data_IF_241708851385
#
_entry.id   IF_241708851385
#
_cell.length_a   1.000
_cell.length_b   1.000
_cell.length_c   1.000
_cell.angle_alpha   90.00
_cell.angle_beta   90.00
_cell.angle_gamma   90.00
#
_symmetry.space_group_name_H-M   'P 1'
#
loop_
_entity.id
_entity.type
_entity.pdbx_description
1 polymer ?
#
# COMPACT_ATOMS: atom_id res chain seq x y z
N UNK A 1 4.24 -33.93 -23.49
CA UNK A 1 3.45 -33.59 -22.50
C UNK A 1 4.08 -33.44 -20.96
N UNK A 2 4.43 -34.00 -20.74
CA UNK A 2 5.52 -34.18 -19.24
C UNK A 2 6.50 -32.78 -19.04
N UNK A 3 6.85 -32.61 -20.09
CA UNK A 3 7.74 -31.51 -19.95
C UNK A 3 7.08 -30.54 -20.06
N UNK A 4 6.25 -29.98 -20.38
CA UNK A 4 4.92 -29.02 -20.47
C UNK A 4 4.97 -29.27 -18.98
N UNK A 5 4.10 -30.02 -18.11
CA UNK A 5 3.54 -30.00 -17.31
C UNK A 5 4.92 -29.93 -16.01
N UNK A 6 5.69 -29.96 -16.04
CA UNK A 6 6.94 -30.15 -15.20
C UNK A 6 7.44 -28.61 -15.52
N UNK A 7 7.61 -27.68 -16.48
CA UNK A 7 8.06 -26.53 -16.59
C UNK A 7 6.89 -25.54 -16.14
N UNK A 8 5.73 -25.96 -15.98
CA UNK A 8 3.81 -25.50 -15.86
C UNK A 8 4.52 -25.52 -14.20
N UNK A 9 5.01 -26.69 -13.58
CA UNK A 9 5.08 -26.97 -11.84
C UNK A 9 6.37 -26.24 -11.71
N UNK A 10 7.01 -25.52 -12.29
CA UNK A 10 8.65 -25.02 -12.09
C UNK A 10 7.98 -23.80 -11.75
N UNK A 11 6.96 -23.56 -12.81
CA UNK A 11 7.13 -21.99 -13.02
C UNK A 11 6.03 -21.80 -12.16
N UNK A 12 4.38 -22.28 -11.65
CA UNK A 12 3.37 -22.23 -11.24
C UNK A 12 3.80 -22.47 -9.33
N UNK A 13 3.08 -21.94 -8.94
CA UNK A 13 2.55 -22.60 -7.39
C UNK A 13 1.91 -23.77 -7.40
N UNK A 14 2.61 -25.17 -7.10
CA UNK A 14 2.38 -26.53 -7.05
C UNK A 14 1.37 -26.09 -5.95
N UNK A 15 -0.09 -26.77 -6.07
CA UNK A 15 -0.97 -26.95 -4.82
C UNK A 15 -0.87 -28.30 -4.33
N UNK A 16 0.08 -29.19 -4.52
CA UNK A 16 0.75 -29.95 -3.74
C UNK A 16 1.08 -29.94 -2.50
N UNK A 17 0.62 -30.55 -1.54
CA UNK A 17 1.37 -29.91 -0.07
C UNK A 17 2.34 -31.32 -0.38
N UNK A 18 3.06 -31.70 -0.89
CA UNK A 18 4.21 -32.61 -0.78
C UNK A 18 5.29 -31.48 -1.46
N UNK A 19 4.43 -30.53 -2.21
CA UNK A 19 5.70 -29.55 -2.64
C UNK A 19 5.40 -28.28 -1.94
N UNK A 20 4.94 -28.24 -0.79
CA UNK A 20 5.56 -27.17 0.07
C UNK A 20 6.08 -27.06 1.26
N UNK A 21 7.08 -25.77 1.55
CA UNK A 21 8.14 -25.78 1.81
C UNK A 21 8.18 -26.18 3.31
N UNK A 22 9.13 -26.60 3.95
CA UNK A 22 9.49 -27.47 5.09
C UNK A 22 8.65 -26.45 6.07
N UNK A 23 9.41 -25.30 5.94
CA UNK A 23 9.13 -24.04 7.02
C UNK A 23 7.54 -23.78 6.74
N UNK A 24 7.09 -23.90 5.75
CA UNK A 24 5.26 -23.58 5.31
C UNK A 24 4.48 -24.87 5.94
N UNK A 25 4.77 -25.98 6.71
CA UNK A 25 4.18 -26.89 7.09
C UNK A 25 3.57 -26.62 8.69
N UNK A 26 4.08 -25.44 9.35
CA UNK A 26 3.88 -25.04 10.58
C UNK A 26 2.68 -24.22 10.23
N UNK A 27 1.75 -24.02 11.18
CA UNK A 27 1.18 -22.91 11.37
C UNK A 27 1.18 -21.36 11.26
N UNK A 28 2.68 -21.12 12.13
CA UNK A 28 3.51 -20.23 12.35
C UNK A 28 4.12 -19.73 10.45
N UNK A 29 4.68 -20.35 10.28
CA UNK A 29 5.04 -20.45 8.61
C UNK A 29 4.05 -19.82 7.61
N UNK A 30 2.53 -21.04 7.77
CA UNK A 30 1.85 -19.97 7.08
C UNK A 30 1.39 -19.15 6.98
N UNK A 31 1.38 -18.57 8.36
CA UNK A 31 1.31 -17.21 8.59
C UNK A 31 1.72 -15.88 8.04
N UNK A 32 3.04 -16.54 8.76
CA UNK A 32 4.29 -15.36 7.94
C UNK A 32 4.63 -15.52 6.81
N UNK A 33 4.26 -16.59 5.92
CA UNK A 33 4.87 -16.87 4.13
C UNK A 33 3.85 -17.12 3.51
N UNK A 34 2.55 -16.66 4.22
CA UNK A 34 1.23 -16.73 3.37
C UNK A 34 1.35 -15.80 2.41
N UNK A 35 1.38 -16.21 1.04
CA UNK A 35 1.31 -15.07 -0.18
C UNK A 35 2.86 -15.11 -0.82
N UNK A 36 3.62 -15.84 0.00
CA UNK A 36 5.38 -15.20 -0.73
C UNK A 36 5.96 -16.61 -1.52
N UNK A 37 4.78 -17.09 -2.05
CA UNK A 37 5.49 -18.58 -2.78
C UNK A 37 6.15 -18.17 -3.65
N UNK A 38 5.86 -17.33 -4.53
CA UNK A 38 6.35 -17.04 -6.01
C UNK A 38 7.55 -16.56 -5.65
N UNK A 39 7.86 -15.39 -4.17
CA UNK A 39 9.25 -14.99 -4.46
C UNK A 39 10.36 -16.28 -3.75
N UNK A 40 9.69 -16.91 -2.51
CA UNK A 40 10.21 -17.72 -2.03
C UNK A 40 11.07 -18.80 -3.87
N UNK A 41 10.07 -19.47 -4.71
CA UNK A 41 10.45 -20.03 -5.59
C UNK A 41 11.46 -19.38 -6.42
N UNK A 42 11.21 -18.07 -7.16
CA UNK A 42 12.36 -17.77 -7.26
C UNK A 42 13.73 -17.80 -6.99
N UNK A 43 13.93 -17.21 -5.51
CA UNK A 43 15.01 -17.29 -4.95
C UNK A 43 15.48 -18.93 -5.03
N UNK A 44 14.69 -20.14 -4.78
CA UNK A 44 15.25 -21.05 -4.92
C UNK A 44 15.88 -21.57 -6.32
N UNK A 45 15.31 -20.91 -7.47
CA UNK A 45 15.70 -21.11 -9.09
C UNK A 45 16.95 -20.29 -8.81
N UNK A 46 17.29 -19.09 -8.04
CA UNK A 46 18.53 -18.57 -8.15
C UNK A 46 19.64 -19.14 -7.54
N UNK A 47 19.59 -19.54 -6.34
CA UNK A 47 20.11 -20.32 -5.28
C UNK A 47 20.29 -21.50 -6.55
N UNK A 48 18.99 -22.54 -7.02
CA UNK A 48 20.12 -23.52 -7.49
C UNK A 48 20.91 -23.23 -8.67
N UNK A 49 21.13 -22.36 -9.61
CA UNK A 49 21.48 -21.41 -10.24
C UNK A 49 23.01 -21.42 -10.09
N UNK A 50 23.23 -20.28 -8.73
CA UNK A 50 24.03 -20.26 -8.30
C UNK A 50 25.07 -21.34 -7.76
N UNK A 51 23.84 -22.80 -7.82
CA UNK A 51 25.26 -24.00 -7.28
C UNK A 51 25.42 -24.67 -8.76
N UNK A 52 24.58 -24.17 -9.32
CA UNK A 52 24.74 -25.30 -10.84
C UNK A 52 26.63 -24.56 -11.55
N UNK A 53 26.55 -23.58 -11.46
CA UNK A 53 27.82 -22.77 -11.62
C UNK A 53 29.09 -22.63 -10.98
N UNK A 54 28.50 -23.02 -9.27
CA UNK A 54 29.89 -23.41 -8.37
C UNK A 54 30.51 -24.75 -8.84
N UNK A 55 29.16 -25.90 -8.86
CA UNK A 55 29.72 -27.31 -9.71
C UNK A 55 29.81 -27.06 -10.98
N UNK A 56 30.38 -25.92 -11.70
CA UNK A 56 30.75 -26.39 -13.42
C UNK A 56 29.52 -27.30 -14.07
N UNK A 57 28.31 -27.18 -13.23
CA UNK A 57 27.10 -27.92 -14.10
C UNK A 57 26.28 -27.10 -15.02
N UNK A 58 26.05 -27.65 -16.29
CA UNK A 58 25.53 -26.87 -17.89
C UNK A 58 26.56 -25.87 -18.00
N UNK A 59 25.36 -24.80 -18.89
CA UNK A 59 26.03 -23.20 -19.08
C UNK A 59 26.14 -22.48 -18.23
N UNK A 60 27.13 -21.81 -17.57
CA UNK A 60 27.31 -20.42 -16.96
C UNK A 60 26.06 -19.35 -17.19
N UNK A 61 26.34 -19.25 -18.63
CA UNK A 61 25.58 -17.87 -19.09
C UNK A 61 23.73 -18.33 -19.33
N UNK A 62 23.66 -19.44 -19.32
CA UNK A 62 22.30 -19.91 -19.19
C UNK A 62 22.03 -19.47 -17.33
N UNK A 63 22.95 -19.97 -16.56
CA UNK A 63 22.73 -20.16 -15.17
C UNK A 63 22.93 -18.33 -14.83
N UNK A 64 23.51 -17.71 -15.42
CA UNK A 64 23.57 -16.04 -14.94
C UNK A 64 22.48 -15.57 -15.45
N UNK A 65 22.13 -16.26 -16.61
CA UNK A 65 20.38 -15.20 -17.39
C UNK A 65 19.94 -15.67 -15.95
N UNK A 66 19.25 -16.74 -15.51
CA UNK A 66 18.03 -17.00 -14.54
C UNK A 66 18.31 -16.47 -13.53
N UNK A 67 19.52 -15.90 -13.04
CA UNK A 67 19.49 -15.08 -11.94
C UNK A 67 19.45 -13.81 -12.20
N UNK A 68 20.00 -13.52 -13.32
CA UNK A 68 19.59 -12.15 -13.67
C UNK A 68 17.58 -11.99 -13.81
N UNK A 69 17.09 -12.56 -14.54
CA UNK A 69 16.29 -12.84 -14.86
C UNK A 69 15.12 -12.74 -13.71
N UNK A 70 15.19 -13.82 -13.04
CA UNK A 70 14.69 -13.92 -11.46
C UNK A 70 14.97 -13.01 -10.50
N UNK A 71 16.06 -12.82 -10.12
CA UNK A 71 16.56 -11.63 -9.25
C UNK A 71 16.29 -9.81 -9.30
N UNK A 72 17.01 -9.57 -10.81
CA UNK A 72 16.44 -8.26 -11.50
C UNK A 72 15.18 -8.19 -11.99
N UNK A 73 14.98 -8.85 -13.04
CA UNK A 73 14.26 -8.57 -14.17
C UNK A 73 12.69 -8.48 -13.91
N UNK A 74 12.19 -9.34 -13.51
CA UNK A 74 11.02 -10.01 -12.41
C UNK A 74 10.32 -9.12 -11.43
N UNK A 75 11.79 -8.60 -10.69
CA UNK A 75 11.05 -7.88 -9.50
C UNK A 75 11.16 -6.76 -9.78
N UNK A 76 12.18 -6.02 -10.69
CA UNK A 76 11.96 -4.49 -11.35
C UNK A 76 10.11 -5.04 -11.69
N UNK A 77 10.27 -5.82 -12.71
CA UNK A 77 8.37 -5.75 -13.18
C UNK A 77 7.00 -5.66 -12.28
N UNK A 78 7.42 -6.16 -11.35
CA UNK A 78 6.49 -6.12 -10.12
C UNK A 78 6.22 -4.90 -9.24
N UNK A 79 7.64 -4.37 -9.03
CA UNK A 79 8.12 -3.25 -8.16
C UNK A 79 7.73 -2.26 -8.89
N UNK A 80 8.44 -1.94 -10.45
CA UNK A 80 8.59 -0.70 -11.41
C UNK A 80 6.54 -1.00 -11.96
N UNK A 81 5.99 -1.69 -12.32
CA UNK A 81 4.90 -1.76 -12.57
C UNK A 81 3.69 -1.27 -11.70
N UNK A 82 4.18 -1.24 -10.57
CA UNK A 82 3.11 -0.89 -9.24
C UNK A 82 3.21 0.81 -8.97
N UNK A 83 4.96 1.22 -9.68
CA UNK A 83 5.10 2.38 -8.96
C UNK A 83 4.94 3.35 -9.94
N UNK A 84 5.74 2.46 -11.00
CA UNK A 84 5.60 3.42 -12.62
C UNK A 84 4.19 3.46 -13.49
N UNK A 85 2.98 2.72 -13.25
CA UNK A 85 1.72 2.42 -13.64
C UNK A 85 1.28 4.02 -13.42
N UNK A 86 1.75 4.27 -11.92
CA UNK A 86 1.19 6.42 -11.21
C UNK A 86 2.16 7.15 -11.63
N UNK A 87 3.33 6.70 -12.29
CA UNK A 87 4.01 8.11 -13.06
C UNK A 87 3.94 8.33 -14.32
N UNK A 88 3.20 7.24 -14.91
CA UNK A 88 3.03 7.18 -16.52
C UNK A 88 2.23 7.94 -16.43
N UNK A 89 0.96 8.22 -15.98
CA UNK A 89 -0.11 9.24 -15.70
C UNK A 89 0.02 10.66 -15.94
N UNK A 90 -0.66 11.12 -16.79
CA UNK A 90 -0.66 12.92 -17.57
C UNK A 90 -1.18 13.20 -16.40
N UNK A 91 -1.20 14.29 -15.14
CA UNK A 91 -1.92 15.07 -14.15
C UNK A 91 -1.54 14.11 -13.14
N UNK A 92 -0.58 13.31 -12.76
CA UNK A 92 -0.42 12.41 -11.08
C UNK A 92 0.68 13.26 -10.90
N UNK A 93 1.68 14.12 -11.45
CA UNK A 93 2.47 14.61 -10.92
C UNK A 93 2.67 15.89 -11.14
N UNK A 94 1.32 16.38 -11.99
CA UNK A 94 1.02 17.81 -12.15
C UNK A 94 0.76 19.04 -10.61
N UNK A 95 1.10 18.26 -10.02
CA UNK A 95 2.16 20.35 -9.49
C UNK A 95 3.21 20.32 -10.29
N UNK A 96 2.86 21.42 -10.83
CA UNK A 96 3.78 22.12 -11.65
C UNK A 96 4.88 22.52 -10.82
N UNK A 97 5.58 21.45 -10.20
CA UNK A 97 6.97 22.37 -9.64
C UNK A 97 7.82 22.75 -10.99
N UNK A 98 7.97 24.08 -11.54
CA UNK A 98 9.01 24.31 -12.28
C UNK A 98 10.19 24.56 -12.24
N UNK A 99 10.85 23.48 -10.55
CA UNK A 99 11.95 23.16 -10.32
C UNK A 99 12.79 22.03 -10.70
N UNK A 100 13.32 22.12 -11.73
CA UNK A 100 13.97 20.89 -12.17
C UNK A 100 14.79 20.70 -10.95
N UNK A 101 14.92 20.76 -10.01
CA UNK A 101 15.75 20.31 -8.69
C UNK A 101 14.76 19.23 -8.15
N UNK A 102 13.69 20.04 -7.60
CA UNK A 102 12.70 19.32 -6.79
C UNK A 102 12.24 17.59 -7.53
N UNK A 103 12.05 17.87 -8.94
CA UNK A 103 11.95 16.74 -9.83
C UNK A 103 12.70 15.61 -10.14
N UNK A 104 14.23 15.79 -9.87
CA UNK A 104 15.64 15.06 -9.49
C UNK A 104 15.17 14.23 -8.02
N UNK A 105 15.53 15.07 -7.36
CA UNK A 105 15.16 14.89 -5.60
C UNK A 105 14.02 13.78 -5.82
N UNK A 106 12.43 13.81 -6.79
CA UNK A 106 11.60 12.82 -6.79
C UNK A 106 12.01 11.58 -7.27
N UNK A 107 12.50 11.65 -8.48
CA UNK A 107 12.75 10.49 -9.06
C UNK A 107 14.09 9.99 -8.52
N UNK A 108 14.58 10.64 -7.58
CA UNK A 108 15.88 9.57 -7.06
C UNK A 108 15.09 8.68 -6.02
N UNK A 109 14.49 9.96 -5.10
CA UNK A 109 13.25 9.01 -4.28
C UNK A 109 12.55 7.84 -4.73
N UNK A 110 12.21 7.92 -5.63
CA UNK A 110 10.96 6.97 -6.18
C UNK A 110 11.90 5.77 -6.68
N UNK A 111 13.29 6.11 -7.39
CA UNK A 111 14.07 4.71 -7.59
C UNK A 111 14.62 4.17 -6.53
N UNK A 112 15.09 4.98 -5.49
CA UNK A 112 15.47 4.41 -4.15
C UNK A 112 14.64 3.31 -3.23
N UNK A 113 13.32 3.44 -3.73
CA UNK A 113 12.26 2.79 -3.38
C UNK A 113 11.54 1.86 -3.73
N UNK A 114 11.96 1.75 -5.42
CA UNK A 114 12.06 0.07 -6.02
C UNK A 114 13.10 -0.26 -5.88
N UNK A 115 14.06 0.29 -5.92
CA UNK A 115 15.19 -0.93 -5.35
C UNK A 115 14.85 -1.37 -3.91
N UNK A 116 14.82 -0.52 -3.08
CA UNK A 116 14.30 -1.14 -1.55
C UNK A 116 13.53 -2.69 -1.69
N UNK A 117 12.58 -2.20 -2.27
CA UNK A 117 11.43 -2.96 -2.98
C UNK A 117 11.97 -4.61 -3.59
N UNK A 118 12.51 -3.91 -4.60
CA UNK A 118 13.63 -5.18 -4.89
C UNK A 118 14.31 -6.19 -4.45
N UNK A 119 15.56 -5.37 -3.28
CA UNK A 119 15.79 -6.08 -2.75
C UNK A 119 15.22 -6.89 -1.40
N UNK A 120 13.86 -5.88 -0.69
CA UNK A 120 13.12 -6.76 0.76
C UNK A 120 12.73 -7.87 -0.15
N UNK A 121 12.28 -7.86 -1.98
CA UNK A 121 11.68 -9.64 -2.76
C UNK A 121 12.60 -10.43 -2.26
N UNK A 122 13.91 -10.34 -2.51
CA UNK A 122 14.83 -11.51 -2.64
C UNK A 122 14.96 -11.58 -1.74
N UNK A 123 15.03 -10.64 -0.19
CA UNK A 123 15.59 -11.12 1.10
C UNK A 123 14.24 -11.86 1.62
N UNK A 124 12.91 -11.57 1.63
CA UNK A 124 11.82 -11.93 1.92
C UNK A 124 11.71 -13.62 1.05
N UNK A 125 12.63 -14.00 -0.20
CA UNK A 125 12.34 -15.57 -0.75
C UNK A 125 13.35 -16.04 -0.15
N UNK A 126 14.42 -15.36 0.98
CA UNK A 126 14.96 -16.71 1.79
C UNK A 126 14.18 -17.28 2.95
N UNK A 127 12.90 -16.90 2.88
CA UNK A 127 11.70 -17.60 3.92
C UNK A 127 11.52 -17.30 5.09
N UNK A 128 11.32 -17.78 6.55
CA UNK A 128 11.28 -17.17 7.49
C UNK A 128 12.02 -15.85 7.96
N UNK A 129 13.06 -16.17 8.03
CA UNK A 129 14.41 -15.37 8.11
C UNK A 129 14.26 -14.00 7.43
N UNK A 130 14.03 -14.19 6.39
CA UNK A 130 14.02 -12.97 5.24
C UNK A 130 13.00 -12.05 5.67
N UNK A 131 11.93 -12.55 5.79
CA UNK A 131 10.49 -12.26 6.48
C UNK A 131 10.52 -11.13 7.79
N UNK A 132 11.23 -12.12 8.24
CA UNK A 132 11.64 -11.75 9.72
C UNK A 132 12.17 -10.35 9.36
N UNK A 133 13.72 -10.57 8.96
CA UNK A 133 14.84 -8.97 8.56
C UNK A 133 14.16 -8.26 7.81
N UNK A 134 13.24 -8.27 6.76
CA UNK A 134 12.80 -6.62 6.21
C UNK A 134 11.55 -6.31 7.04
N UNK A 135 10.47 -6.93 7.33
CA UNK A 135 9.30 -6.48 8.44
C UNK A 135 10.46 -5.88 9.96
N UNK A 136 11.52 -6.21 10.75
CA UNK A 136 12.12 -4.91 11.32
C UNK A 136 12.50 -4.24 10.92
N UNK A 137 13.47 -4.42 9.83
CA UNK A 137 14.34 -3.28 8.77
C UNK A 137 12.92 -1.71 9.01
N UNK A 138 12.04 -2.59 8.17
CA UNK A 138 10.75 -1.61 7.30
C UNK A 138 10.06 -0.58 8.56
N UNK A 139 9.76 -1.33 9.42
CA UNK A 139 9.41 -0.91 11.30
C UNK A 139 10.09 -0.07 11.53
N UNK A 140 11.57 -0.20 11.60
CA UNK A 140 12.39 0.64 12.24
C UNK A 140 12.80 2.20 11.08
N UNK A 141 12.62 1.70 9.91
CA UNK A 141 12.27 2.63 8.95
C UNK A 141 11.33 3.55 9.14
N UNK A 142 9.98 2.73 9.76
CA UNK A 142 8.75 3.64 9.42
C UNK A 142 8.93 4.41 10.77
N UNK A 143 9.24 3.92 11.88
CA UNK A 143 9.37 4.57 13.12
C UNK A 143 10.27 5.88 13.34
N UNK A 144 11.32 5.48 12.58
CA UNK A 144 12.57 6.66 12.37
C UNK A 144 11.68 8.12 11.75
N UNK A 145 10.98 7.71 10.47
CA UNK A 145 10.10 8.58 9.80
C UNK A 145 8.81 9.26 10.70
N UNK A 146 8.56 8.26 11.55
CA UNK A 146 7.40 9.18 12.28
C UNK A 146 7.71 10.00 13.30
N UNK A 147 8.71 9.39 13.67
CA UNK A 147 9.99 10.17 14.73
C UNK A 147 10.11 11.12 14.41
N UNK A 148 10.65 11.57 13.48
CA UNK A 148 10.95 13.00 12.35
C UNK A 148 10.30 13.66 12.51
N UNK A 149 8.98 13.36 12.68
CA UNK A 149 7.38 14.41 12.30
C UNK A 149 7.49 14.89 13.62
N UNK A 150 7.60 14.37 14.91
CA UNK A 150 7.93 14.81 15.68
C UNK A 150 5.80 14.94 16.99
N UNK A 151 5.56 15.74 17.03
CA UNK A 151 4.17 15.45 17.64
C UNK A 151 2.96 14.66 16.55
N UNK A 152 3.56 15.10 15.32
CA UNK A 152 2.43 14.95 14.00
C UNK A 152 2.66 12.93 13.45
N UNK A 153 3.62 13.02 14.25
CA UNK A 153 4.26 11.28 13.80
C UNK A 153 3.18 10.29 14.40
N UNK A 154 2.92 9.01 14.09
CA UNK A 154 1.88 8.15 14.27
C UNK A 154 2.64 6.90 13.92
N UNK A 155 2.54 6.35 15.28
CA UNK A 155 3.46 5.41 15.86
C UNK A 155 2.74 3.90 15.60
N UNK A 156 1.33 4.46 15.55
CA UNK A 156 0.62 3.03 14.69
C UNK A 156 0.81 2.55 13.36
N UNK A 157 1.49 3.54 12.91
CA UNK A 157 1.89 2.91 11.09
C UNK A 157 3.00 1.75 11.53
N UNK A 158 3.85 1.75 12.36
CA UNK A 158 5.70 1.54 12.78
C UNK A 158 4.13 -0.40 13.57
N UNK A 159 3.35 -0.18 14.02
CA UNK A 159 2.89 -1.01 14.61
C UNK A 159 2.39 -1.74 13.57
N UNK A 160 1.72 -1.71 12.79
CA UNK A 160 1.15 -1.81 11.68
C UNK A 160 2.15 -2.52 10.58
N UNK A 161 3.24 -1.80 10.62
CA UNK A 161 4.47 -2.57 9.56
C UNK A 161 4.81 -3.83 10.43
N UNK A 162 5.09 -3.58 11.76
CA UNK A 162 5.80 -5.03 12.58
C UNK A 162 4.30 -6.21 12.04
N UNK A 163 3.09 -5.97 11.94
CA UNK A 163 2.29 -7.22 11.83
C UNK A 163 2.34 -7.65 10.33
N UNK A 164 2.78 -6.66 9.51
CA UNK A 164 3.07 -6.90 8.06
C UNK A 164 3.75 -7.99 8.10
N UNK A 165 4.46 -8.76 9.04
CA UNK A 165 5.28 -10.23 9.28
C UNK A 165 4.62 -11.26 8.77
N UNK A 166 3.00 -11.10 9.68
CA UNK A 166 1.85 -12.01 8.95
C UNK A 166 1.13 -10.96 7.74
N UNK A 167 1.32 -11.34 6.80
CA UNK A 167 0.22 -10.49 5.67
C UNK A 167 -1.27 -10.32 6.13
N UNK A 168 -2.04 -11.57 6.18
CA UNK A 168 -2.96 -12.42 6.82
C UNK A 168 -3.45 -11.07 8.00
N UNK A 169 -2.79 -11.07 8.96
CA UNK A 169 -2.50 -10.07 10.33
C UNK A 169 -2.44 -8.67 9.95
N UNK A 170 -1.45 -8.05 9.20
CA UNK A 170 -1.16 -6.85 8.75
C UNK A 170 -2.48 -6.53 8.10
N UNK A 171 -3.03 -7.11 7.12
CA UNK A 171 -4.03 -6.70 5.99
C UNK A 171 -5.30 -6.12 7.21
N UNK A 172 -5.67 -7.18 7.86
CA UNK A 172 -6.60 -6.96 9.07
C UNK A 172 -6.24 -5.55 9.48
N UNK A 173 -5.24 -5.25 10.32
CA UNK A 173 -4.81 -4.38 11.22
C UNK A 173 -4.77 -2.85 10.51
N UNK A 174 -4.47 -3.29 8.64
CA UNK A 174 -4.21 -1.91 7.98
C UNK A 174 -6.03 -1.21 7.90
N UNK A 175 -6.97 -2.41 7.58
CA UNK A 175 -8.53 -2.03 7.28
C UNK A 175 -9.05 -1.32 8.52
N UNK A 176 -8.54 -2.06 9.87
CA UNK A 176 -8.79 -1.47 10.94
C UNK A 176 -8.41 0.34 11.37
N UNK A 177 -7.30 0.20 11.17
CA UNK A 177 -6.66 1.30 11.33
C UNK A 177 -7.31 2.28 9.80
N UNK A 178 -7.55 1.69 9.07
CA UNK A 178 -8.17 2.69 7.70
C UNK A 178 -9.84 2.99 8.47
N UNK A 179 -10.03 2.65 8.87
CA UNK A 179 -11.76 2.24 9.54
C UNK A 179 -11.43 3.75 10.68
N UNK A 180 -10.35 3.43 11.18
CA UNK A 180 -9.79 4.72 12.51
C UNK A 180 -10.02 6.08 11.89
N UNK A 181 -9.01 6.44 11.02
CA UNK A 181 -8.63 7.40 10.14
C UNK A 181 -9.56 7.97 9.50
N UNK A 182 -10.69 6.93 9.15
CA UNK A 182 -11.83 7.75 8.10
C UNK A 182 -12.38 8.47 9.21
N UNK A 183 -12.78 8.09 10.44
CA UNK A 183 -13.57 8.52 11.42
C UNK A 183 -12.76 9.93 11.72
N UNK A 184 -11.50 10.07 12.15
CA UNK A 184 -10.66 10.97 12.55
C UNK A 184 -10.82 11.86 11.19
N UNK A 185 -10.46 11.49 10.27
CA UNK A 185 -10.25 12.70 8.55
C UNK A 185 -11.40 13.69 8.37
N UNK A 186 -12.73 12.90 8.14
CA UNK A 186 -13.64 12.69 7.68
C UNK A 186 -15.26 12.93 8.89
N UNK A 187 -14.69 13.63 10.05
CA UNK A 187 -15.36 14.08 11.10
C UNK A 187 -16.32 15.13 10.91
N UNK A 188 -16.38 15.66 9.96
CA UNK A 188 -17.20 16.85 9.72
C UNK A 188 -18.16 16.75 8.55
N UNK A 189 -17.68 15.29 7.57
CA UNK A 189 -18.89 14.59 6.61
C UNK A 189 -19.30 13.58 7.75
N UNK A 190 -19.02 13.11 8.28
CA UNK A 190 -20.03 12.68 9.60
C UNK A 190 -21.11 13.23 9.77
N UNK A 191 -20.59 14.45 10.32
CA UNK A 191 -21.44 15.27 11.35
C UNK A 191 -22.47 15.60 10.40
N UNK A 192 -22.19 16.09 9.44
CA UNK A 192 -23.02 16.69 8.13
C UNK A 192 -24.02 15.68 7.70
N UNK A 193 -23.36 14.55 7.10
CA UNK A 193 -24.09 13.73 6.88
C UNK A 193 -23.62 12.22 6.98
N UNK A 194 -24.38 11.63 8.12
CA UNK A 194 -23.85 10.61 8.57
C UNK A 194 -24.21 9.22 7.70
N UNK A 195 -25.33 9.52 7.33
CA UNK A 195 -25.83 8.38 6.46
C UNK A 195 -26.15 8.17 5.08
N UNK A 196 -25.74 9.85 4.43
CA UNK A 196 -26.11 9.75 3.23
C UNK A 196 -25.25 9.01 2.05
N UNK A 197 -25.64 8.44 0.61
CA UNK A 197 -25.20 7.46 0.35
C UNK A 197 -24.41 8.55 -0.64
N UNK A 198 -25.42 9.67 -1.42
CA UNK A 198 -25.09 10.84 -2.11
C UNK A 198 -24.72 12.36 -1.62
N UNK A 199 -23.37 12.60 -2.11
CA UNK A 199 -22.96 13.98 -1.73
C UNK A 199 -22.45 14.70 -2.61
N UNK A 200 -23.40 16.02 -3.03
CA UNK A 200 -23.19 16.60 -4.34
C UNK A 200 -23.83 16.33 -5.41
N UNK A 201 -24.65 15.41 -5.40
CA UNK A 201 -25.68 14.84 -5.96
C UNK A 201 -24.72 13.51 -6.86
N UNK A 202 -23.84 13.29 -6.56
CA UNK A 202 -22.79 11.85 -6.88
C UNK A 202 -22.65 10.79 -6.06
N UNK A 203 -22.76 9.48 -6.59
CA UNK A 203 -22.76 8.51 -5.56
C UNK A 203 -20.86 8.65 -4.57
N UNK A 204 -21.45 9.25 -3.55
CA UNK A 204 -20.08 9.69 -2.79
C UNK A 204 -20.67 9.14 -0.99
N UNK A 205 -20.40 7.90 -0.98
CA UNK A 205 -21.52 7.52 0.40
C UNK A 205 -20.45 8.33 1.87
N UNK A 206 -21.07 8.24 2.67
CA UNK A 206 -20.48 9.33 3.60
C UNK A 206 -19.33 8.29 4.51
N UNK A 207 -18.57 8.65 5.18
CA UNK A 207 -17.56 8.18 5.72
C UNK A 207 -17.69 7.22 6.49
N UNK A 208 -18.64 7.14 7.03
CA UNK A 208 -19.58 6.30 8.15
C UNK A 208 -19.41 4.61 7.26
N UNK A 209 -20.41 4.81 5.85
CA UNK A 209 -19.85 3.40 5.62
C UNK A 209 -18.87 2.66 5.13
N UNK A 210 -17.57 4.01 4.63
CA UNK A 210 -15.99 3.24 4.74
C UNK A 210 -15.73 3.01 6.32
N UNK A 211 -15.94 3.71 7.27
CA UNK A 211 -15.88 2.87 8.37
C UNK A 211 -16.36 1.49 8.69
N UNK A 212 -17.74 1.18 8.20
CA UNK A 212 -18.24 -0.13 8.52
C UNK A 212 -17.90 -0.85 7.65
N UNK A 213 -17.70 -1.09 6.35
CA UNK A 213 -16.72 -1.51 5.24
C UNK A 213 -15.31 -2.17 5.40
N UNK A 214 -14.60 -1.18 6.40
CA UNK A 214 -13.18 -1.12 6.64
C UNK A 214 -13.24 -2.21 7.84
N UNK A 215 -14.04 -2.05 9.35
CA UNK A 215 -14.25 -3.31 10.10
C UNK A 215 -15.32 -4.38 9.81
N UNK A 216 -16.13 -4.44 9.01
CA UNK A 216 -16.75 -5.73 8.66
C UNK A 216 -15.97 -6.49 8.02
N UNK A 217 -14.80 -5.54 7.11
CA UNK A 217 -13.86 -6.89 5.92
C UNK A 217 -13.07 -7.16 6.73
N UNK A 218 -12.57 -6.45 7.83
CA UNK A 218 -11.43 -7.22 8.96
C UNK A 218 -11.93 -8.37 9.84
N UNK A 219 -13.29 -8.21 10.40
CA UNK A 219 -14.07 -8.86 10.84
C UNK A 219 -14.41 -10.29 10.21
N UNK A 220 -14.89 -10.32 9.15
CA UNK A 220 -15.73 -11.44 8.23
C UNK A 220 -14.62 -11.96 7.25
N UNK A 221 -13.67 -10.89 7.27
CA UNK A 221 -12.68 -11.70 5.82
C UNK A 221 -13.95 -11.38 4.23
N UNK A 222 -14.59 -10.34 4.34
CA UNK A 222 -15.54 -10.05 3.50
C UNK A 222 -14.93 -8.88 2.81
N UNK A 223 -14.77 -8.84 1.27
CA UNK A 223 -13.74 -7.69 0.66
C UNK A 223 -15.09 -6.68 0.67
N UNK A 224 -15.71 -6.20 1.23
CA UNK A 224 -16.76 -4.93 0.89
C UNK A 224 -16.30 -3.77 1.13
N UNK A 225 -14.76 -3.31 1.80
CA UNK A 225 -14.13 -2.03 1.34
C UNK A 225 -13.52 -1.85 0.13
N UNK A 226 -13.45 -3.18 -0.48
CA UNK A 226 -13.29 -2.73 -1.80
C UNK A 226 -14.22 -2.53 -2.65
N UNK A 227 -15.80 -3.50 -2.45
CA UNK A 227 -16.92 -3.90 -3.30
C UNK A 227 -17.46 -2.22 -2.84
N UNK A 228 -17.05 -1.31 -1.97
CA UNK A 228 -17.55 0.42 -1.82
C UNK A 228 -16.38 1.09 -2.66
N UNK A 229 -15.19 0.85 -2.83
CA UNK A 229 -14.60 1.71 -3.49
C UNK A 229 -14.59 1.33 -4.86
N UNK A 230 -15.24 0.46 -5.65
CA UNK A 230 -15.32 -0.31 -7.14
C UNK A 230 -16.96 0.53 -6.96
N UNK A 231 -17.82 0.52 -6.49
CA UNK A 231 -19.12 1.25 -6.74
C UNK A 231 -19.08 2.41 -6.75
N UNK A 232 -17.93 3.05 -5.76
CA UNK A 232 -17.65 4.37 -6.28
C UNK A 232 -16.78 4.67 -7.35
N UNK A 233 -16.03 3.87 -7.85
CA UNK A 233 -15.39 4.16 -9.36
C UNK A 233 -16.18 3.88 -10.38
N UNK A 234 -17.35 3.31 -9.99
CA UNK A 234 -18.04 3.25 -11.26
C UNK A 234 -19.06 4.09 -11.19
N UNK A 235 -19.49 4.39 -10.39
CA UNK A 235 -20.55 5.78 -10.38
C UNK A 235 -19.46 7.18 -10.59
N UNK A 236 -18.59 7.23 -10.34
CA UNK A 236 -17.43 8.56 -11.19
C UNK A 236 -17.14 8.16 -12.25
N UNK A 237 -16.89 7.04 -12.61
CA UNK A 237 -16.92 6.62 -14.33
C UNK A 237 -18.14 7.11 -15.29
N UNK A 238 -19.13 7.11 -15.11
CA UNK A 238 -20.63 7.62 -15.33
C UNK A 238 -20.90 8.90 -14.89
N UNK A 239 -19.86 9.71 -14.09
CA UNK A 239 -20.38 11.11 -14.10
C UNK A 239 -19.81 11.68 -14.97
N UNK A 240 -20.45 12.42 -15.59
CA UNK A 240 -20.03 13.32 -17.22
C UNK A 240 -19.42 14.26 -16.72
N UNK A 241 -19.09 15.35 -15.21
CA UNK A 241 -18.54 16.19 -15.11
C UNK A 241 -17.42 15.72 -14.87
N UNK A 242 -16.86 14.64 -14.76
CA UNK A 242 -15.40 13.98 -14.93
C UNK A 242 -15.08 14.03 -16.68
N UNK A 243 -13.90 14.03 -16.81
CA UNK A 243 -13.07 14.26 -18.25
C UNK A 243 -13.24 12.67 -18.26
N UNK A 244 -12.88 12.69 -19.76
CA UNK A 244 -13.14 10.96 -20.81
C UNK A 244 -11.61 10.40 -19.51
N UNK A 245 -10.72 10.70 -19.20
CA UNK A 245 -9.44 10.40 -19.02
C UNK A 245 -9.55 9.65 -17.52
N UNK A 246 -10.16 10.94 -16.75
CA UNK A 246 -10.28 10.77 -15.23
C UNK A 246 -11.75 9.35 -15.17
N UNK A 247 -13.26 9.18 -16.04
CA UNK A 247 -13.72 8.48 -15.42
C UNK A 247 -13.16 7.14 -16.17
N UNK A 248 -12.35 6.77 -17.34
CA UNK A 248 -11.68 5.89 -17.51
C UNK A 248 -10.48 5.06 -16.43
N UNK A 249 -9.54 5.84 -15.76
CA UNK A 249 -9.11 5.91 -14.45
C UNK A 249 -9.74 5.33 -13.43
N UNK A 250 -11.29 6.05 -12.86
CA UNK A 250 -11.63 5.78 -11.86
C UNK A 250 -12.02 4.33 -12.08
N UNK A 251 -12.99 4.21 -13.24
CA UNK A 251 -13.45 2.42 -13.84
C UNK A 251 -12.54 1.98 -13.40
N UNK A 252 -11.18 1.79 -13.54
CA UNK A 252 -10.25 0.96 -13.48
C UNK A 252 -9.78 0.94 -12.09
N UNK A 253 -10.57 1.53 -11.46
CA UNK A 253 -9.93 1.13 -9.82
C UNK A 253 -9.55 2.44 -9.26
N UNK A 254 -9.06 3.63 -9.78
CA UNK A 254 -8.17 4.87 -9.09
C UNK A 254 -8.92 5.32 -8.34
N UNK A 255 -8.84 6.35 -7.24
CA UNK A 255 -9.23 7.08 -6.73
C UNK A 255 -8.80 8.23 -7.14
N UNK A 256 -10.63 8.79 -6.78
CA UNK A 256 -10.78 10.48 -7.29
C UNK A 256 -9.40 11.56 -6.88
N UNK A 257 -8.54 11.46 -6.20
CA UNK A 257 -7.61 12.15 -5.44
C UNK A 257 -6.17 11.89 -6.59
N UNK A 258 -6.48 10.45 -7.07
CA UNK A 258 -4.90 10.16 -7.86
C UNK A 258 -5.10 10.56 -9.34
N UNK A 259 -6.17 11.13 -9.82
CA UNK A 259 -7.01 11.74 -11.29
C UNK A 259 -7.65 13.14 -10.93
N UNK A 260 -7.54 13.30 -9.89
CA UNK A 260 -7.25 15.48 -9.82
C UNK A 260 -8.61 15.17 -9.78
N UNK A 261 -10.18 13.82 -9.67
CA UNK A 261 -11.26 14.75 -9.22
C UNK A 261 -12.19 15.16 -8.21
N UNK A 262 -12.48 16.25 -8.59
CA UNK A 262 -13.14 17.36 -7.24
C UNK A 262 -14.45 17.22 -7.00
N UNK A 263 -14.40 16.71 -5.82
CA UNK A 263 -15.75 16.92 -5.24
C UNK A 263 -16.39 18.14 -4.73
N UNK A 264 -16.74 19.36 -4.82
CA UNK A 264 -16.95 20.77 -4.40
C UNK A 264 -17.41 20.89 -3.06
N UNK A 265 -18.63 20.28 -2.78
CA UNK A 265 -19.30 19.96 -1.39
C UNK A 265 -18.40 19.37 -0.40
N UNK A 266 -18.12 18.58 -0.48
CA UNK A 266 -16.89 17.36 -0.38
C UNK A 266 -15.71 18.28 0.52
N UNK A 267 -14.99 18.84 -0.48
CA UNK A 267 -14.43 19.54 -0.20
C UNK A 267 -14.29 20.91 0.26
N UNK A 268 -15.33 21.61 0.20
CA UNK A 268 -16.14 22.80 1.32
C UNK A 268 -15.91 22.45 2.64
N UNK A 269 -17.06 20.85 2.71
CA UNK A 269 -17.19 20.81 3.81
C UNK A 269 -16.01 20.63 4.97
N UNK A 270 -14.72 19.96 4.52
CA UNK A 270 -13.56 19.60 4.58
C UNK A 270 -12.90 21.12 5.49
N UNK A 271 -13.23 22.06 4.29
CA UNK A 271 -11.96 23.11 4.16
C UNK A 271 -12.63 24.01 5.53
N UNK A 272 -14.13 24.06 5.51
CA UNK A 272 -15.38 24.73 6.97
C UNK A 272 -14.74 24.13 8.49
N UNK A 273 -14.49 22.75 8.32
CA UNK A 273 -14.27 21.86 9.14
C UNK A 273 -12.34 22.30 9.80
N UNK A 274 -12.41 22.29 8.45
CA UNK A 274 -10.63 22.63 8.92
C UNK A 274 -10.05 23.96 9.48
N UNK A 275 -11.21 24.87 9.35
CA UNK A 275 -11.43 26.55 9.29
C UNK A 275 -11.83 26.54 10.94
N UNK A 276 -12.55 26.02 10.95
CA UNK A 276 -13.48 25.82 12.50
C UNK A 276 -12.44 25.26 13.55
N UNK A 277 -11.61 24.06 13.39
CA UNK A 277 -10.74 23.71 13.95
C UNK A 277 -9.47 24.54 14.31
N UNK A 278 -9.02 25.53 13.84
CA UNK A 278 -7.78 26.45 13.52
C UNK A 278 -8.24 27.23 14.85
N UNK A 279 -9.27 27.65 14.71
CA UNK A 279 -9.97 29.02 15.34
C UNK A 279 -10.32 28.29 16.75
N UNK A 280 -10.71 27.05 16.93
CA UNK A 280 -10.79 26.46 17.97
C UNK A 280 -9.49 26.43 19.21
N UNK A 281 -8.54 25.56 18.21
CA UNK A 281 -6.90 25.57 18.44
C UNK A 281 -6.02 27.13 19.00
N UNK A 282 -6.81 27.71 18.30
CA UNK A 282 -6.23 29.47 18.70
C UNK A 282 -6.76 29.88 19.82
N UNK A 283 -8.09 29.62 20.04
CA UNK A 283 -9.34 30.21 21.24
C UNK A 283 -7.94 29.20 22.33
N UNK A 284 -7.84 27.68 22.41
CA UNK A 284 -7.65 27.27 23.56
C UNK A 284 -6.47 27.39 23.95
N UNK A 285 -5.30 27.89 23.22
CA UNK A 285 -3.77 28.43 23.01
C UNK A 285 -3.95 29.84 24.50
N UNK A 286 -4.86 30.69 23.45
CA UNK A 286 -5.22 32.50 24.11
C UNK A 286 -5.50 31.84 25.78
N UNK A 287 -6.44 30.93 25.81
CA UNK A 287 -6.71 30.90 26.90
C UNK A 287 -6.07 29.78 27.91
N UNK A 288 -5.20 29.04 27.69
CA UNK A 288 -4.00 28.41 28.11
C UNK A 288 -2.96 29.35 28.84
N UNK A 289 -2.82 30.12 27.74
CA UNK A 289 -1.80 31.42 27.73
C UNK A 289 -2.56 32.62 29.16
N UNK A 290 -3.40 32.60 28.88
CA UNK A 290 -4.45 33.57 30.00
C UNK A 290 -3.98 32.74 31.72
N UNK A 291 -4.41 31.83 31.46
CA UNK A 291 -4.40 31.32 32.74
C UNK A 291 -2.64 30.87 33.38
N UNK A 292 -1.70 30.79 32.59
CA UNK A 292 -0.24 30.32 33.15
C UNK A 292 0.09 31.62 33.76
N UNK A 293 0.13 33.23 32.58
CA UNK A 293 0.05 34.67 33.33
C UNK A 293 -0.65 34.87 34.64
N UNK A 294 -1.54 34.18 35.37
CA UNK A 294 -2.47 34.31 36.86
C UNK A 294 -2.00 33.71 37.60
N UNK A 295 -0.77 32.75 37.31
CA UNK A 295 -0.11 31.85 38.09
C UNK A 295 1.09 31.91 38.36
N UNK A 296 1.63 33.43 37.46
CA UNK A 296 2.98 33.64 37.62
C UNK A 296 3.07 35.34 38.67
#
# INVERSE_FOLDING_TARGET
FQDFTKLSDEAQQSGDPALVSQQQRSVAGRLILSFQNTTMQYTRLMKKSGQDIINGRGDAKTHVSKIIYYGAIQNFLFNALSQTAFALIPGFDEEEEDDDEKRDEALEKKAAKILNGMSDSVVRGTGIYGAIFTTLKNSFATWERENKKGFTGDQTKTIIELANLSPAIGSKLRKVYSGIQANQFDKDIIEKHPWSVTIDGRFNPSATYSIIANLSSAALNLPLDRALTEARGVAEMLDSRNSVFQRIALGAGWRTWNVGAKNEEFDLIKAEGKAKRKIKGKEKAKKTRAKKKEKE
#
